data_IF_076721224889
#
_entry.id   IF_076721224889
#
_cell.length_a   1.000
_cell.length_b   1.000
_cell.length_c   1.000
_cell.angle_alpha   90.00
_cell.angle_beta   90.00
_cell.angle_gamma   90.00
#
_symmetry.space_group_name_H-M   'P 1'
#
loop_
_entity.id
_entity.type
_entity.pdbx_description
1 polymer ?
#
# COMPACT_ATOMS: atom_id res chain seq x y z
N UNK A 1 -1.20 -8.21 7.20
CA UNK A 1 -1.19 -7.16 6.60
C UNK A 1 0.55 -6.86 5.68
N UNK A 2 1.24 -7.05 6.12
CA UNK A 2 2.20 -6.63 5.50
C UNK A 2 2.72 -7.88 4.34
N UNK A 3 2.35 -8.76 4.70
CA UNK A 3 2.73 -9.98 3.79
C UNK A 3 1.39 -9.83 2.54
N UNK A 4 0.27 -9.34 2.56
CA UNK A 4 -0.80 -9.05 1.69
C UNK A 4 -0.61 -8.16 0.67
N UNK A 5 -0.06 -7.04 1.75
CA UNK A 5 0.34 -5.97 0.86
C UNK A 5 1.80 -6.02 -0.51
N UNK A 6 2.61 -7.13 -0.03
CA UNK A 6 3.42 -7.66 -0.99
C UNK A 6 2.79 -8.69 -1.96
N UNK A 7 2.12 -9.36 -1.92
CA UNK A 7 1.24 -9.75 -2.25
C UNK A 7 0.56 -9.20 -3.61
N UNK A 8 0.14 -7.73 -3.34
CA UNK A 8 -0.54 -7.18 -4.02
C UNK A 8 0.05 -6.23 -5.03
N UNK A 9 1.61 -5.76 -4.50
CA UNK A 9 2.68 -5.56 -5.38
C UNK A 9 2.99 -6.65 -6.05
N UNK A 10 3.04 -7.64 -6.00
CA UNK A 10 3.45 -9.14 -7.30
C UNK A 10 2.36 -9.71 -8.12
N UNK A 11 0.96 -8.96 -7.77
CA UNK A 11 -0.11 -9.20 -8.40
C UNK A 11 -0.09 -8.46 -10.12
N UNK A 12 -0.27 -9.69 -11.02
CA UNK A 12 -0.51 -9.53 -12.46
C UNK A 12 -1.60 -9.74 -13.14
N UNK A 13 -2.45 -8.58 -13.41
CA UNK A 13 -2.15 -7.30 -13.23
C UNK A 13 -1.98 -6.71 -12.22
N UNK A 14 -1.57 -6.21 -12.46
CA UNK A 14 -1.26 -5.27 -10.65
C UNK A 14 -2.94 -4.20 -10.63
N UNK A 15 -3.21 -4.02 -9.64
CA UNK A 15 -4.40 -3.59 -9.01
C UNK A 15 -4.14 -2.07 -8.25
N UNK A 16 -4.44 -1.42 -8.41
CA UNK A 16 -4.35 -0.18 -7.72
C UNK A 16 -4.98 -0.22 -6.17
N UNK A 17 -4.19 -0.27 -5.48
CA UNK A 17 -4.78 0.06 -3.78
C UNK A 17 -4.40 0.70 -2.34
N UNK A 18 -5.25 1.62 -1.37
CA UNK A 18 -5.00 1.78 -0.70
C UNK A 18 -4.39 1.02 0.91
N UNK A 19 -3.35 1.96 1.56
CA UNK A 19 -3.14 1.10 2.93
C UNK A 19 -3.68 2.29 3.95
N UNK A 20 -4.04 1.40 4.67
CA UNK A 20 -4.95 2.15 6.42
C UNK A 20 -3.92 2.43 7.19
N UNK A 21 -3.82 2.99 7.55
CA UNK A 21 -2.96 2.85 8.95
C UNK A 21 -3.98 3.00 10.65
N UNK A 22 -3.25 3.02 11.21
CA UNK A 22 -4.08 2.94 13.03
C UNK A 22 -4.45 4.54 13.50
N UNK A 23 -3.33 5.07 12.72
CA UNK A 23 -3.49 6.85 13.08
C UNK A 23 -4.77 7.49 12.55
N UNK A 24 -5.06 7.08 11.36
CA UNK A 24 -5.91 7.40 10.58
C UNK A 24 -5.78 7.78 9.01
N UNK A 25 -4.21 7.41 9.05
CA UNK A 25 -3.59 8.18 7.57
C UNK A 25 -3.66 7.13 6.40
N UNK A 26 -4.18 7.81 5.45
CA UNK A 26 -4.07 6.42 3.86
C UNK A 26 -3.13 6.77 3.28
N UNK A 27 -2.56 5.72 2.54
CA UNK A 27 -1.77 6.42 1.34
C UNK A 27 -2.12 4.81 0.21
N UNK A 28 -2.26 6.05 -1.24
CA UNK A 28 -2.60 5.47 -2.09
C UNK A 28 -1.24 4.71 -2.96
N UNK A 29 -1.28 3.56 -3.74
CA UNK A 29 -0.65 3.12 -4.35
C UNK A 29 -1.17 2.70 -5.50
N UNK A 30 -1.08 3.72 -6.51
CA UNK A 30 -1.41 3.50 -8.13
C UNK A 30 -0.77 2.70 -8.81
N UNK A 31 0.44 2.35 -8.31
CA UNK A 31 1.66 1.61 -9.46
C UNK A 31 2.17 0.64 -8.15
N UNK A 32 2.95 -0.33 -8.76
CA UNK A 32 3.83 -1.27 -7.68
C UNK A 32 4.86 -0.75 -7.30
N UNK A 33 5.45 0.66 -8.28
CA UNK A 33 6.66 1.43 -7.77
C UNK A 33 6.09 2.22 -6.80
N UNK A 34 5.34 2.65 -5.93
CA UNK A 34 4.27 3.17 -5.08
C UNK A 34 4.73 2.89 -4.14
N UNK A 35 5.13 1.79 -4.00
CA UNK A 35 5.41 1.29 -2.61
C UNK A 35 6.26 -0.40 -2.68
N UNK A 36 7.31 -0.13 -1.78
CA UNK A 36 8.00 -1.13 -1.24
C UNK A 36 7.55 -1.84 0.10
N UNK A 37 7.97 -3.11 0.09
CA UNK A 37 7.94 -4.06 1.63
C UNK A 37 9.53 -4.63 1.59
N UNK A 38 9.83 -3.94 2.74
CA UNK A 38 11.83 -4.84 2.91
C UNK A 38 11.65 -5.86 3.21
N UNK A 39 12.50 -6.61 2.76
CA UNK A 39 12.35 -8.30 2.36
C UNK A 39 12.21 -8.66 4.16
N UNK A 40 12.62 -8.15 5.13
CA UNK A 40 12.65 -8.83 6.48
C UNK A 40 10.44 -8.18 6.84
N UNK A 41 10.34 -7.70 6.21
CA UNK A 41 8.05 -7.46 6.29
C UNK A 41 8.04 -6.64 7.34
N UNK A 42 9.35 -5.77 8.04
CA UNK A 42 9.06 -5.06 8.83
C UNK A 42 8.38 -3.47 8.72
N UNK A 43 9.12 -3.32 7.73
CA UNK A 43 8.96 -2.07 7.26
C UNK A 43 7.92 -2.06 5.66
N UNK A 44 6.86 -0.82 5.38
CA UNK A 44 6.66 -0.66 4.38
C UNK A 44 7.14 0.77 3.86
N UNK A 45 7.33 0.97 2.71
CA UNK A 45 7.83 2.23 2.51
C UNK A 45 6.85 2.87 1.13
N UNK A 46 6.59 4.02 1.39
CA UNK A 46 5.35 4.14 0.17
C UNK A 46 5.93 5.75 -0.07
N UNK A 47 5.84 5.97 -1.56
CA UNK A 47 6.56 7.07 -2.26
C UNK A 47 4.76 7.74 -2.28
N UNK A 48 4.62 9.25 -2.64
CA UNK A 48 3.45 10.08 -2.84
C UNK A 48 3.67 10.83 -3.72
N UNK A 49 2.64 11.33 -4.66
CA UNK A 49 2.88 11.61 -6.09
C UNK A 49 3.38 13.21 -5.32
N UNK A 50 3.17 13.85 -4.13
CA UNK A 50 3.91 14.65 -4.26
C UNK A 50 5.38 14.68 -3.99
N UNK A 51 6.00 13.87 -3.87
CA UNK A 51 7.47 13.00 -3.99
C UNK A 51 8.12 12.91 -2.44
N UNK A 52 6.81 12.89 -1.71
CA UNK A 52 7.47 12.42 -0.07
C UNK A 52 7.65 11.20 0.51
N UNK A 53 8.29 10.72 0.79
CA UNK A 53 8.71 9.35 0.98
C UNK A 53 8.44 9.05 3.04
N UNK A 54 6.99 7.79 2.56
CA UNK A 54 6.56 7.55 4.18
C UNK A 54 7.24 6.16 4.43
N UNK A 55 8.03 5.88 5.67
CA UNK A 55 8.30 4.44 6.30
C UNK A 55 7.53 4.35 7.41
N UNK A 56 6.69 2.94 7.50
CA UNK A 56 5.41 2.62 8.07
C UNK A 56 6.27 1.21 8.36
N UNK A 57 6.01 1.50 9.63
CA UNK A 57 6.01 0.03 10.69
C UNK A 57 4.87 -1.04 10.22
N UNK A 58 4.73 -2.46 10.06
CA UNK A 58 4.08 -2.91 9.79
C UNK A 58 2.89 -3.13 10.25
N UNK A 59 3.36 -2.96 11.70
CA UNK A 59 2.54 -3.10 13.19
C UNK A 59 1.01 -1.89 12.88
N UNK A 60 1.51 -0.88 12.36
CA UNK A 60 0.82 0.04 12.28
C UNK A 60 -0.31 0.27 10.97
N UNK A 61 -0.14 -1.09 10.17
CA UNK A 61 -1.25 -1.20 8.76
C UNK A 61 -2.40 -1.73 9.50
N UNK A 62 -3.59 -1.02 9.56
CA UNK A 62 -4.63 -1.62 9.71
C UNK A 62 -5.47 -2.24 8.66
N UNK A 63 -5.16 -2.05 7.63
CA UNK A 63 -5.64 -2.68 6.42
C UNK A 63 -4.98 -2.24 5.00
N UNK A 64 -5.95 -2.92 3.87
CA UNK A 64 -5.67 -2.33 2.33
C UNK A 64 -7.26 -2.26 1.98
N UNK A 65 -7.37 -1.89 1.12
CA UNK A 65 -8.59 -1.45 0.23
C UNK A 65 -7.95 -1.85 -1.30
N UNK A 66 -8.74 -2.69 -1.96
CA UNK A 66 -8.08 -3.18 -3.76
C UNK A 66 -9.38 -1.73 -4.33
N UNK A 67 -8.96 -0.81 -5.28
CA UNK A 67 -9.80 -0.37 -5.98
C UNK A 67 -9.98 -0.65 -7.11
N UNK A 68 -10.94 -2.15 -6.71
CA UNK A 68 -11.74 -2.95 -7.88
C UNK A 68 -12.75 -2.18 -8.00
N UNK A 69 -12.61 -1.00 -9.68
CA UNK A 69 -13.25 -0.13 -10.55
C UNK A 69 -14.42 -0.65 -10.34
N UNK A 70 -15.33 -0.59 -9.73
CA UNK A 70 -16.63 -1.03 -9.72
C UNK A 70 -17.44 0.34 -8.51
N UNK A 71 -17.18 1.04 -10.05
CA UNK A 71 -18.67 1.88 -9.73
C UNK A 71 -19.18 3.41 -9.47
N UNK A 72 -19.17 4.27 -9.51
CA UNK A 72 -20.70 5.49 -9.57
C UNK A 72 -20.27 5.56 -11.29
N UNK A 73 -22.17 4.95 -11.56
CA UNK A 73 -22.93 5.17 -11.95
C UNK A 73 -23.50 6.27 -11.72
#
# INVERSE_FOLDING_TARGET
MTADIREKLDERPFVPFTIHVADGRTFAVPTPDHAHVQPNRARIVVFTEDGALHILPGLLISGITVDSGQRTS
#
